data_IF_592481068973
#
_entry.id   IF_592481068973
#
_cell.length_a   1.000
_cell.length_b   1.000
_cell.length_c   1.000
_cell.angle_alpha   90.00
_cell.angle_beta   90.00
_cell.angle_gamma   90.00
#
_symmetry.space_group_name_H-M   'P 1'
#
loop_
_entity.id
_entity.type
_entity.pdbx_description
1 polymer ?
#
# COMPACT_ATOMS: atom_id res chain seq x y z
N UNK A 1 -11.42 -17.54 18.62
CA UNK A 1 -12.23 -18.31 17.94
C UNK A 1 -13.41 -16.83 17.52
N UNK A 2 -13.30 -16.56 16.76
CA UNK A 2 -14.51 -15.14 16.06
C UNK A 2 -15.47 -16.17 15.34
N UNK A 3 -16.54 -16.45 15.52
CA UNK A 3 -17.69 -16.31 14.94
C UNK A 3 -17.46 -16.00 13.76
N UNK A 4 -17.58 -16.53 12.20
CA UNK A 4 -17.27 -16.55 11.01
C UNK A 4 -18.85 -16.24 10.97
N UNK A 5 -19.43 -14.87 10.47
CA UNK A 5 -20.65 -14.64 10.53
C UNK A 5 -21.35 -15.92 8.91
N UNK A 6 -22.20 -15.96 9.64
CA UNK A 6 -23.18 -16.97 8.00
C UNK A 6 -23.16 -15.97 6.96
N UNK A 7 -21.98 -16.11 6.22
CA UNK A 7 -22.15 -15.66 4.97
C UNK A 7 -21.95 -16.76 3.78
N UNK A 8 -23.16 -17.46 3.86
CA UNK A 8 -23.53 -18.72 2.44
C UNK A 8 -23.66 -17.68 1.71
N UNK A 9 -22.82 -17.39 0.56
CA UNK A 9 -23.46 -17.11 -0.94
C UNK A 9 -24.39 -18.04 -1.13
N UNK A 10 -25.65 -18.10 -1.63
CA UNK A 10 -26.21 -18.83 -2.15
C UNK A 10 -25.44 -19.50 -3.67
N UNK A 11 -25.10 -20.52 -4.33
CA UNK A 11 -25.03 -21.01 -5.31
C UNK A 11 -25.35 -20.15 -6.88
N UNK A 12 -26.32 -19.94 -6.60
CA UNK A 12 -27.52 -19.07 -7.72
C UNK A 12 -26.53 -18.45 -9.06
N UNK A 13 -26.91 -19.07 -9.81
CA UNK A 13 -26.25 -18.25 -10.90
C UNK A 13 -26.57 -16.94 -11.22
N UNK A 14 -25.64 -16.28 -11.80
CA UNK A 14 -26.50 -14.52 -12.01
C UNK A 14 -26.62 -14.30 -13.02
N UNK A 15 -27.85 -13.27 -13.76
CA UNK A 15 -27.90 -12.95 -15.28
C UNK A 15 -27.27 -11.41 -15.51
N UNK A 16 -27.14 -11.02 -16.05
CA UNK A 16 -26.19 -9.56 -16.45
C UNK A 16 -26.43 -8.54 -15.72
N UNK A 17 -27.32 -8.23 -15.24
CA UNK A 17 -28.29 -7.34 -14.75
C UNK A 17 -27.87 -7.06 -13.44
N UNK A 18 -27.96 -8.41 -12.48
CA UNK A 18 -27.74 -9.44 -11.48
C UNK A 18 -26.21 -9.21 -10.87
N UNK A 19 -25.28 -9.55 -11.59
CA UNK A 19 -23.69 -9.33 -11.42
C UNK A 19 -23.70 -8.33 -11.15
N UNK A 20 -23.63 -7.11 -11.83
CA UNK A 20 -22.88 -5.84 -11.54
C UNK A 20 -23.79 -5.72 -10.07
N UNK A 21 -25.18 -5.99 -9.69
CA UNK A 21 -25.19 -5.55 -8.09
C UNK A 21 -24.72 -5.88 -7.36
N UNK A 22 -24.71 -7.73 -7.51
CA UNK A 22 -24.14 -8.65 -6.87
C UNK A 22 -22.50 -8.22 -6.21
N UNK A 23 -21.52 -7.74 -7.46
CA UNK A 23 -20.13 -7.68 -7.29
C UNK A 23 -20.19 -6.36 -6.43
N UNK A 24 -20.67 -5.34 -6.75
CA UNK A 24 -20.48 -3.64 -5.66
C UNK A 24 -20.98 -4.12 -4.65
N UNK A 25 -22.23 -4.92 -4.42
CA UNK A 25 -22.40 -5.21 -2.55
C UNK A 25 -21.43 -5.96 -2.31
N UNK A 26 -21.05 -6.95 -2.87
CA UNK A 26 -19.53 -8.11 -2.41
C UNK A 26 -18.43 -7.41 -2.03
N UNK A 27 -18.04 -6.44 -2.96
CA UNK A 27 -16.71 -5.65 -2.83
C UNK A 27 -17.19 -4.45 -2.13
N UNK A 28 -18.21 -4.11 -1.89
CA UNK A 28 -18.87 -2.99 -0.32
C UNK A 28 -18.51 -3.38 0.66
N UNK A 29 -18.80 -4.65 0.90
CA UNK A 29 -18.84 -5.28 1.95
C UNK A 29 -17.98 -6.23 2.81
N UNK A 30 -17.04 -6.62 1.67
CA UNK A 30 -15.76 -7.01 2.09
C UNK A 30 -14.73 -6.22 2.66
N UNK A 31 -14.40 -7.01 4.10
CA UNK A 31 -12.33 -6.73 4.94
C UNK A 31 -12.14 -6.73 4.47
N UNK A 32 -10.76 -5.61 4.42
CA UNK A 32 -9.41 -5.48 3.57
C UNK A 32 -8.65 -5.68 4.68
N UNK A 33 -7.59 -6.35 4.08
CA UNK A 33 -6.07 -6.51 4.26
C UNK A 33 -5.28 -4.32 3.45
N UNK A 34 -5.31 -3.55 4.57
CA UNK A 34 -4.45 -2.78 3.50
C UNK A 34 -2.77 -2.77 3.96
N UNK A 35 -2.79 -3.96 2.73
CA UNK A 35 -1.32 -4.04 2.95
C UNK A 35 0.18 -3.07 2.60
N UNK A 36 -0.45 -1.71 2.98
CA UNK A 36 0.64 -0.55 2.51
C UNK A 36 0.23 0.36 3.20
N UNK A 37 0.79 1.04 4.39
CA UNK A 37 0.35 2.74 4.97
C UNK A 37 1.23 3.11 5.60
N UNK A 38 1.41 4.69 6.19
CA UNK A 38 1.79 5.61 6.72
C UNK A 38 1.12 5.57 8.32
N UNK A 39 0.39 4.56 8.51
CA UNK A 39 -0.57 5.12 9.75
C UNK A 39 0.37 4.57 10.69
N UNK A 40 -0.27 4.87 11.75
CA UNK A 40 0.55 4.33 13.35
C UNK A 40 0.02 3.92 14.34
N UNK A 41 -0.66 3.13 15.43
CA UNK A 41 -1.47 3.12 16.67
C UNK A 41 -1.52 4.23 17.29
N UNK A 42 -2.15 4.48 18.28
CA UNK A 42 -2.61 5.99 18.87
C UNK A 42 -1.00 5.65 20.05
N UNK A 43 -0.78 4.59 20.23
CA UNK A 43 0.66 4.20 20.98
C UNK A 43 1.90 4.61 20.40
N UNK A 44 1.56 4.94 19.18
CA UNK A 44 3.29 5.52 18.37
C UNK A 44 3.33 6.83 18.50
N UNK A 45 2.34 7.57 19.58
CA UNK A 45 2.06 9.56 19.85
C UNK A 45 1.73 10.03 17.79
N UNK A 46 3.33 10.86 18.09
CA UNK A 46 3.42 11.65 17.21
C UNK A 46 3.50 11.09 15.86
N UNK A 47 3.82 10.02 15.96
CA UNK A 47 3.55 8.97 14.43
C UNK A 47 2.22 8.85 14.20
N UNK A 48 1.38 9.05 14.95
CA UNK A 48 -0.24 8.54 14.35
C UNK A 48 -1.02 9.90 14.43
N UNK A 49 -0.56 10.48 12.99
CA UNK A 49 -1.38 11.68 12.15
C UNK A 49 -2.79 11.52 12.32
N UNK A 50 -3.82 11.75 12.97
CA UNK A 50 -5.14 11.82 12.46
C UNK A 50 -6.24 13.61 12.74
N UNK A 51 -6.89 13.55 12.23
CA UNK A 51 -7.94 14.74 12.56
C UNK A 51 -7.95 15.60 10.70
N UNK A 52 -8.83 16.50 11.31
CA UNK A 52 -9.15 17.50 10.33
C UNK A 52 -7.93 18.26 9.66
N UNK A 53 -6.49 18.92 10.76
CA UNK A 53 -5.86 19.90 9.89
C UNK A 53 -4.91 18.70 9.46
N UNK A 54 -4.46 17.65 9.90
CA UNK A 54 -3.59 17.05 9.35
C UNK A 54 -4.21 16.27 7.75
N UNK A 55 -5.08 16.07 7.81
CA UNK A 55 -6.02 16.10 6.34
C UNK A 55 -5.86 16.97 5.61
N UNK A 56 -5.97 18.12 5.96
CA UNK A 56 -5.80 19.41 5.57
C UNK A 56 -4.31 19.55 4.69
N UNK A 57 -3.88 19.10 5.30
CA UNK A 57 -2.02 19.36 5.84
C UNK A 57 -1.00 18.57 5.06
N UNK A 58 -2.30 17.19 4.44
CA UNK A 58 -1.58 16.21 3.78
C UNK A 58 -0.84 17.14 2.36
N UNK A 59 0.34 16.48 2.17
CA UNK A 59 1.19 16.98 1.16
C UNK A 59 0.67 17.00 -0.58
N UNK A 60 -0.41 16.02 -0.84
CA UNK A 60 -1.06 16.47 -2.06
C UNK A 60 -2.00 17.51 -2.05
N UNK A 61 -2.34 18.02 -1.07
CA UNK A 61 -3.15 19.27 -0.75
C UNK A 61 -2.47 20.49 -0.80
N UNK A 62 -1.29 20.10 0.12
CA UNK A 62 -0.46 21.15 0.01
C UNK A 62 0.30 21.73 -0.97
N UNK A 63 0.18 20.78 -2.25
CA UNK A 63 0.97 21.25 -3.52
C UNK A 63 -0.39 21.68 -4.35
N UNK A 64 -1.51 21.39 -4.33
CA UNK A 64 -2.81 21.77 -4.68
C UNK A 64 -3.06 23.43 -4.37
N UNK A 65 -2.82 23.76 -2.93
CA UNK A 65 -3.10 24.80 -2.49
C UNK A 65 -1.78 25.66 -3.03
N UNK A 66 -1.08 25.27 -3.08
CA UNK A 66 0.70 26.60 -3.46
C UNK A 66 0.22 26.81 -4.81
N UNK A 67 -0.17 25.68 -5.55
CA UNK A 67 -0.53 26.05 -7.09
C UNK A 67 -1.56 27.32 -7.51
N UNK A 68 -2.99 26.66 -6.89
CA UNK A 68 -4.16 27.65 -6.87
C UNK A 68 -4.01 28.91 -6.28
N UNK A 69 -3.24 28.57 -4.77
CA UNK A 69 -3.20 30.30 -4.42
C UNK A 69 -1.82 31.17 -4.75
N UNK A 70 -1.31 30.62 -5.60
CA UNK A 70 -0.06 31.08 -5.72
C UNK A 70 0.74 31.83 -4.81
N UNK A 71 1.10 30.33 -3.22
CA UNK A 71 1.41 30.39 -2.68
C UNK A 71 3.69 30.57 -2.73
N UNK A 72 4.07 31.12 -1.79
CA UNK A 72 5.17 30.78 -1.90
C UNK A 72 5.24 29.35 -0.95
N UNK A 73 6.59 28.23 -0.87
CA UNK A 73 6.21 26.96 -0.29
C UNK A 73 6.81 27.27 0.83
N UNK A 74 8.12 28.20 1.30
CA UNK A 74 8.63 28.99 2.56
C UNK A 74 7.76 29.88 3.61
N UNK A 75 6.86 30.08 2.50
CA UNK A 75 5.98 31.09 3.70
C UNK A 75 4.64 30.03 3.91
N UNK A 76 3.96 29.54 3.77
CA UNK A 76 3.57 28.56 4.13
C UNK A 76 3.92 27.78 5.27
N UNK A 77 4.68 26.62 4.71
CA UNK A 77 5.62 26.37 5.57
C UNK A 77 5.87 26.67 7.08
N UNK A 78 6.73 27.87 7.09
CA UNK A 78 6.54 28.97 8.62
C UNK A 78 5.16 28.62 8.96
N UNK A 79 3.87 28.77 8.86
CA UNK A 79 2.69 28.58 8.96
C UNK A 79 2.36 27.73 10.29
N UNK A 80 1.84 28.12 11.43
CA UNK A 80 1.68 27.25 11.95
C UNK A 80 0.12 26.29 11.36
N UNK A 81 0.03 24.84 11.77
CA UNK A 81 -0.50 24.01 11.03
C UNK A 81 -2.10 23.92 11.14
N UNK A 82 -2.30 24.70 12.12
CA UNK A 82 -4.06 25.24 12.03
C UNK A 82 -4.56 26.14 10.66
N UNK A 83 -3.35 27.14 10.59
CA UNK A 83 -3.28 28.16 9.77
C UNK A 83 -3.01 27.66 8.21
N UNK A 84 -1.93 26.59 8.40
CA UNK A 84 -1.97 25.89 7.14
C UNK A 84 -3.31 25.22 6.50
N UNK A 85 -3.79 24.75 7.50
CA UNK A 85 -5.66 23.98 7.27
C UNK A 85 -6.45 25.16 6.52
N UNK A 86 -6.69 25.75 7.65
CA UNK A 86 -7.34 27.16 7.15
C UNK A 86 -7.33 27.21 5.77
N UNK A 87 -6.30 28.03 5.82
CA UNK A 87 -5.64 28.70 3.98
C UNK A 87 -5.28 27.47 3.18
N UNK A 88 -5.32 26.31 3.36
CA UNK A 88 -5.71 24.86 2.34
C UNK A 88 -7.64 25.06 2.04
N UNK A 89 -8.26 25.01 3.18
CA UNK A 89 -9.93 24.72 3.49
C UNK A 89 -10.45 26.19 2.20
N UNK A 90 -9.80 27.22 2.46
CA UNK A 90 -10.16 29.03 1.76
C UNK A 90 -9.48 28.72 0.56
N UNK A 91 -9.39 28.34 0.13
CA UNK A 91 -8.43 27.87 -1.14
C UNK A 91 -9.27 27.01 -1.80
N UNK A 92 -8.86 25.87 -1.78
CA UNK A 92 -9.05 24.72 -2.24
C UNK A 92 -10.66 24.27 -1.86
N UNK A 93 -11.56 24.34 -0.83
CA UNK A 93 -12.74 24.45 -0.75
C UNK A 93 -13.97 25.53 -0.70
N UNK A 94 -13.59 26.47 -0.13
CA UNK A 94 -14.38 27.66 -0.58
C UNK A 94 -14.65 28.92 -1.83
N UNK A 95 -12.97 28.74 -1.92
CA UNK A 95 -12.88 29.85 -3.14
C UNK A 95 -13.01 29.16 -4.54
N UNK A 96 -12.51 27.30 -4.56
CA UNK A 96 -12.78 26.94 -5.73
C UNK A 96 -13.61 25.78 -5.20
N UNK A 97 -14.30 25.00 -6.23
CA UNK A 97 -15.07 23.92 -6.27
C UNK A 97 -13.75 22.50 -6.09
N UNK A 98 -14.27 21.79 -4.72
CA UNK A 98 -13.23 20.61 -4.30
C UNK A 98 -13.25 19.69 -5.52
N UNK A 99 -13.00 19.85 -6.87
CA UNK A 99 -12.87 18.73 -7.55
C UNK A 99 -11.72 18.18 -8.16
N UNK A 100 -10.80 17.53 -7.43
CA UNK A 100 -9.41 16.88 -7.32
C UNK A 100 -9.51 15.65 -6.42
N UNK A 101 -9.35 14.51 -7.12
CA UNK A 101 -9.63 13.49 -5.71
C UNK A 101 -9.01 13.47 -4.87
N UNK A 102 -7.90 14.02 -4.13
CA UNK A 102 -7.12 14.67 -3.05
C UNK A 102 -8.78 15.76 -1.67
N UNK A 103 -9.52 16.71 -2.47
CA UNK A 103 -10.12 16.95 -1.93
C UNK A 103 -11.29 17.04 -1.85
N UNK A 104 -12.03 15.74 -3.10
CA UNK A 104 -13.16 15.03 -2.80
C UNK A 104 -12.92 13.90 -1.88
N UNK A 105 -11.83 13.36 -1.56
CA UNK A 105 -11.22 12.42 -0.39
C UNK A 105 -11.74 13.27 0.75
N UNK A 106 -11.26 14.27 1.26
CA UNK A 106 -12.10 15.02 3.21
C UNK A 106 -13.23 15.07 3.00
N UNK A 107 -13.76 15.73 1.48
CA UNK A 107 -15.63 15.84 1.58
C UNK A 107 -16.13 14.33 1.57
N UNK A 108 -15.35 13.12 1.30
CA UNK A 108 -16.25 12.24 1.55
C UNK A 108 -15.72 11.23 2.92
N UNK A 109 -14.64 12.12 3.60
CA UNK A 109 -13.90 11.79 5.02
C UNK A 109 -15.31 12.45 6.13
N UNK A 110 -15.54 13.54 5.15
CA UNK A 110 -16.50 15.12 6.36
C UNK A 110 -17.88 14.23 6.07
N UNK A 111 -18.38 14.11 5.31
CA UNK A 111 -19.56 13.23 4.96
C UNK A 111 -19.92 11.77 5.88
N UNK A 112 -18.88 10.54 5.63
CA UNK A 112 -18.90 9.52 6.44
C UNK A 112 -18.58 9.56 7.74
N UNK A 113 -18.22 10.87 8.48
CA UNK A 113 -18.12 11.37 10.18
C UNK A 113 -19.52 11.99 9.94
N UNK A 114 -20.68 12.13 9.58
CA UNK A 114 -21.58 12.94 9.35
C UNK A 114 -21.20 15.00 10.04
N UNK A 115 -20.35 15.38 9.06
CA UNK A 115 -19.87 16.28 9.51
C UNK A 115 -20.26 16.73 7.89
N UNK A 116 -20.81 18.53 7.93
CA UNK A 116 -21.40 19.46 6.73
C UNK A 116 -19.95 19.51 5.79
N UNK A 117 -19.87 18.99 4.72
CA UNK A 117 -18.43 19.23 3.53
C UNK A 117 -18.71 20.81 3.31
N UNK A 118 -20.06 21.21 3.23
CA UNK A 118 -19.79 22.93 2.44
C UNK A 118 -20.06 23.94 3.65
N UNK A 119 -19.39 23.77 4.96
CA UNK A 119 -18.98 24.96 5.87
C UNK A 119 -17.96 26.09 5.33
N UNK A 120 -18.02 26.95 5.49
CA UNK A 120 -17.70 28.31 5.62
C UNK A 120 -15.62 27.96 5.70
N UNK A 121 -15.92 27.65 7.22
CA UNK A 121 -14.52 27.52 8.27
C UNK A 121 -14.87 25.84 8.76
N UNK A 122 -13.68 25.57 9.45
CA UNK A 122 -12.99 24.37 10.32
C UNK A 122 -13.70 23.78 11.68
N UNK A 123 -14.68 24.92 11.86
CA UNK A 123 -14.31 25.21 13.60
C UNK A 123 -15.25 23.39 14.16
N UNK A 124 -16.65 23.32 13.18
CA UNK A 124 -17.50 22.21 13.46
C UNK A 124 -16.15 20.90 13.39
N UNK A 125 -15.76 20.94 12.34
CA UNK A 125 -14.81 19.61 12.30
C UNK A 125 -13.59 19.31 13.73
N UNK A 126 -13.38 20.92 13.76
CA UNK A 126 -12.53 20.71 14.96
C UNK A 126 -12.63 20.27 16.21
N UNK A 127 -14.05 21.05 16.55
CA UNK A 127 -14.53 20.47 17.76
C UNK A 127 -15.21 19.49 18.03
N UNK A 128 -15.48 18.90 16.62
CA UNK A 128 -15.34 17.21 16.61
C UNK A 128 -14.14 16.13 16.58
N UNK A 129 -13.08 16.66 16.49
CA UNK A 129 -12.09 15.97 16.49
C UNK A 129 -11.64 16.34 17.86
N UNK A 130 -11.46 17.33 18.66
CA UNK A 130 -11.11 17.37 19.57
C UNK A 130 -12.38 16.67 20.73
N UNK A 131 -13.54 15.96 20.74
CA UNK A 131 -13.90 15.46 21.45
C UNK A 131 -13.93 14.38 21.61
N UNK A 132 -13.00 13.61 20.36
CA UNK A 132 -12.96 12.10 19.89
C UNK A 132 -12.20 11.25 21.08
N UNK A 133 -11.87 10.54 21.44
CA UNK A 133 -11.16 9.18 21.92
C UNK A 133 -10.54 8.72 21.21
N UNK A 134 -8.88 8.67 21.38
CA UNK A 134 -7.97 8.39 20.31
C UNK A 134 -8.16 7.03 19.65
N UNK A 135 -8.65 6.02 20.55
CA UNK A 135 -9.05 4.66 20.34
C UNK A 135 -10.02 4.33 19.91
N UNK A 136 -11.30 4.97 20.32
CA UNK A 136 -12.35 4.84 19.67
C UNK A 136 -12.66 5.28 18.52
N UNK A 137 -12.35 6.26 18.11
CA UNK A 137 -12.18 6.72 16.64
C UNK A 137 -11.28 6.10 15.48
N UNK A 138 -10.20 5.66 16.38
CA UNK A 138 -9.78 4.58 15.28
C UNK A 138 -10.24 3.31 15.01
N UNK A 139 -11.25 2.69 16.17
CA UNK A 139 -11.85 1.93 15.80
C UNK A 139 -13.11 1.94 14.67
N UNK A 140 -13.86 3.09 15.27
CA UNK A 140 -15.05 3.68 14.27
C UNK A 140 -14.54 4.01 12.95
N UNK A 141 -12.95 4.61 12.44
CA UNK A 141 -12.52 4.74 11.30
C UNK A 141 -12.38 3.35 10.67
N UNK A 142 -11.44 1.99 11.03
CA UNK A 142 -11.36 0.85 10.70
C UNK A 142 -12.94 0.35 10.35
N UNK A 143 -13.47 0.10 11.50
CA UNK A 143 -14.83 -0.32 10.84
C UNK A 143 -15.75 0.17 9.70
N UNK A 144 -15.66 1.90 9.57
CA UNK A 144 -16.15 2.44 8.14
C UNK A 144 -15.52 1.69 6.82
N UNK A 145 -14.32 2.46 7.14
CA UNK A 145 -13.42 2.02 5.68
C UNK A 145 -13.73 -0.06 5.50
N UNK A 146 -14.52 -0.70 6.56
CA UNK A 146 -14.03 -2.36 6.65
C UNK A 146 -12.44 -2.67 6.21
N UNK A 147 -11.84 -2.67 6.99
CA UNK A 147 -10.35 -2.52 7.15
C UNK A 147 -10.03 -3.54 8.53
N UNK A 148 -9.48 -4.72 8.35
CA UNK A 148 -9.40 -5.58 9.79
C UNK A 148 -8.41 -5.53 10.01
N UNK A 149 -6.73 -5.64 8.96
CA UNK A 149 -5.46 -4.84 9.24
C UNK A 149 -5.36 -4.00 8.60
N UNK A 150 -4.14 -3.36 8.78
CA UNK A 150 -3.76 -2.27 8.62
C UNK A 150 -1.76 -2.60 8.29
N UNK A 151 -1.28 -2.87 7.86
CA UNK A 151 0.22 -3.00 7.40
C UNK A 151 1.12 -1.84 7.64
N UNK A 152 1.87 -1.44 8.42
CA UNK A 152 2.45 0.04 8.77
C UNK A 152 3.97 0.07 7.81
N UNK A 153 4.20 1.28 8.00
CA UNK A 153 5.95 1.23 6.99
C UNK A 153 6.49 1.38 8.48
N UNK A 154 7.83 0.62 8.92
CA UNK A 154 8.24 0.98 10.00
C UNK A 154 9.61 1.70 9.42
N UNK A 155 10.25 2.75 10.13
CA UNK A 155 11.64 2.80 9.75
C UNK A 155 12.53 2.59 10.92
N UNK A 156 13.34 1.68 10.96
CA UNK A 156 14.43 1.51 12.32
C UNK A 156 15.33 2.96 11.99
N UNK A 157 15.49 3.55 11.12
CA UNK A 157 16.17 4.36 11.10
C UNK A 157 15.86 6.22 11.50
N UNK A 158 14.49 6.11 11.76
CA UNK A 158 13.65 7.42 12.41
C UNK A 158 13.72 6.49 14.05
N UNK A 159 14.51 7.71 14.54
CA UNK A 159 14.82 8.38 15.86
C UNK A 159 13.49 7.86 17.10
N UNK A 160 12.08 8.48 16.63
CA UNK A 160 11.33 8.54 17.29
C UNK A 160 10.78 7.03 17.07
N UNK A 161 10.80 6.24 15.95
CA UNK A 161 10.31 5.06 15.95
C UNK A 161 11.26 4.13 16.01
N UNK A 162 12.19 4.06 15.99
CA UNK A 162 12.90 3.09 16.94
C UNK A 162 13.21 3.12 18.14
N UNK A 163 12.76 4.01 18.64
CA UNK A 163 12.29 4.21 20.53
C UNK A 163 11.25 3.42 20.84
N UNK A 164 10.35 3.21 20.40
CA UNK A 164 8.84 2.70 20.30
C UNK A 164 9.29 1.45 20.53
N UNK A 165 9.94 0.78 19.63
CA UNK A 165 10.14 -0.72 18.84
C UNK A 165 11.38 -1.42 20.15
N UNK A 166 12.54 -0.74 20.37
CA UNK A 166 13.03 -1.35 21.27
C UNK A 166 12.38 -0.69 22.98
N UNK A 167 11.24 -0.41 23.31
CA UNK A 167 11.16 -0.14 24.54
C UNK A 167 9.65 -1.38 24.78
N UNK A 168 9.32 -2.00 23.45
CA UNK A 168 8.44 -3.04 23.45
C UNK A 168 6.93 -2.77 23.80
N UNK A 169 6.81 -1.70 23.57
CA UNK A 169 5.80 -1.12 23.46
C UNK A 169 4.22 -1.71 22.86
N UNK A 170 3.29 -2.22 23.61
CA UNK A 170 2.15 -2.62 23.08
C UNK A 170 1.90 -2.42 21.61
N UNK A 171 1.84 -3.50 20.63
CA UNK A 171 1.00 -2.74 19.17
C UNK A 171 -0.11 -3.47 18.94
N UNK A 172 -0.96 -2.73 18.75
CA UNK A 172 -2.94 -3.02 19.08
C UNK A 172 -2.22 -3.46 17.54
N UNK A 173 -3.60 -5.14 18.11
CA UNK A 173 -3.34 -6.34 17.01
C UNK A 173 -3.87 -6.04 15.35
N UNK A 174 -4.81 -5.16 15.36
CA UNK A 174 -4.81 -4.57 13.84
C UNK A 174 -3.96 -3.53 13.16
N UNK A 175 -2.68 -3.82 13.43
CA UNK A 175 -1.25 -3.44 13.14
C UNK A 175 -0.39 -3.95 13.11
N UNK A 176 0.29 -4.17 11.57
CA UNK A 176 1.38 -5.37 11.22
C UNK A 176 2.45 -4.47 11.01
N UNK A 177 3.51 -4.61 11.30
CA UNK A 177 4.78 -4.11 10.35
C UNK A 177 5.31 -4.67 9.45
N UNK A 178 6.03 -3.80 8.39
CA UNK A 178 6.90 -3.72 7.43
C UNK A 178 7.81 -3.19 7.67
N UNK A 179 9.20 -3.91 7.29
CA UNK A 179 10.34 -2.58 7.54
C UNK A 179 11.01 -2.48 6.12
N UNK A 180 11.15 -0.83 6.66
CA UNK A 180 11.23 -0.22 5.36
C UNK A 180 13.11 -0.05 5.84
N UNK A 181 13.59 0.11 4.32
CA UNK A 181 14.63 -0.59 4.44
C UNK A 181 15.94 1.01 3.73
N UNK A 182 14.39 2.16 3.36
CA UNK A 182 15.16 2.90 1.98
C UNK A 182 16.57 3.64 2.83
N UNK A 183 16.40 4.09 3.92
CA UNK A 183 17.71 4.73 4.41
C UNK A 183 19.41 4.39 4.34
N UNK A 184 18.97 2.55 4.38
CA UNK A 184 20.01 1.59 4.26
C UNK A 184 20.27 1.63 2.71
N UNK A 185 19.40 1.67 1.79
CA UNK A 185 20.38 1.56 0.86
C UNK A 185 20.24 2.52 -0.29
N UNK A 186 19.33 3.93 -0.20
CA UNK A 186 19.44 5.08 -0.61
C UNK A 186 20.22 6.06 -0.08
N UNK A 187 20.52 6.05 1.47
CA UNK A 187 21.64 6.90 1.99
C UNK A 187 22.36 6.52 3.26
N UNK A 188 23.60 5.75 2.93
CA UNK A 188 24.82 5.34 3.18
C UNK A 188 24.94 6.10 4.66
N UNK A 189 25.44 6.93 4.28
CA UNK A 189 25.87 8.23 4.87
C UNK A 189 24.96 8.38 6.35
N UNK A 190 23.53 8.17 6.08
CA UNK A 190 22.72 8.13 7.37
C UNK A 190 23.07 6.64 7.83
N UNK A 191 22.28 6.16 7.06
CA UNK A 191 22.33 4.57 7.52
C UNK A 191 23.95 4.00 8.14
N UNK A 192 25.39 4.33 8.02
CA UNK A 192 26.32 4.47 8.40
C UNK A 192 26.29 4.70 10.02
N UNK A 193 25.85 6.70 10.25
CA UNK A 193 25.40 6.80 11.60
C UNK A 193 24.59 5.46 12.40
N UNK A 194 23.45 5.26 11.62
CA UNK A 194 22.42 4.61 12.61
C UNK A 194 23.32 3.27 13.11
N UNK A 195 23.99 2.50 12.25
CA UNK A 195 24.42 1.13 12.64
C UNK A 195 25.43 1.08 13.74
N UNK A 196 26.11 2.74 13.51
CA UNK A 196 27.20 3.06 14.80
C UNK A 196 26.70 2.96 15.67
N UNK A 197 25.69 3.78 15.89
CA UNK A 197 24.47 4.31 17.22
C UNK A 197 24.52 2.88 18.07
N UNK A 198 23.88 1.96 16.92
CA UNK A 198 23.47 0.57 17.17
C UNK A 198 24.55 -0.82 17.44
N UNK A 199 26.01 -0.13 17.20
CA UNK A 199 27.01 -0.92 17.89
C UNK A 199 28.04 -1.68 17.16
N UNK A 200 27.13 -1.51 15.40
CA UNK A 200 27.83 -1.64 14.61
C UNK A 200 28.68 -0.67 14.02
N UNK A 201 30.47 -1.64 13.74
CA UNK A 201 31.21 -0.81 12.97
C UNK A 201 31.14 -0.82 11.31
N UNK A 202 31.10 0.02 10.78
CA UNK A 202 31.00 0.02 9.43
C UNK A 202 31.84 1.27 8.94
N UNK A 203 32.33 1.02 7.53
CA UNK A 203 33.44 1.98 7.13
C UNK A 203 32.45 2.92 6.25
N UNK A 204 33.18 3.96 5.55
CA UNK A 204 32.51 5.02 4.54
C UNK A 204 32.06 4.32 3.19
N UNK A 205 32.52 2.91 3.21
CA UNK A 205 32.06 2.29 1.77
C UNK A 205 31.19 0.99 2.53
N UNK A 206 30.67 0.45 1.51
CA UNK A 206 30.04 -1.09 1.85
C UNK A 206 30.86 -1.90 1.48
N UNK A 207 31.86 -2.23 2.17
CA UNK A 207 32.77 -3.54 2.00
C UNK A 207 32.45 -4.69 2.49
N UNK A 208 32.79 -5.79 3.23
CA UNK A 208 32.28 -6.95 3.69
C UNK A 208 31.91 -7.01 5.25
N UNK A 209 32.71 -6.09 5.73
CA UNK A 209 32.36 -6.37 6.80
C UNK A 209 31.17 -4.98 7.20
N UNK A 210 31.22 -4.00 6.29
CA UNK A 210 29.68 -3.51 6.34
C UNK A 210 28.70 -3.99 5.74
N UNK A 211 28.70 -5.00 4.66
CA UNK A 211 27.41 -6.16 4.34
C UNK A 211 26.90 -6.83 5.74
N UNK A 212 28.41 -7.59 6.53
CA UNK A 212 28.12 -8.40 7.31
C UNK A 212 27.48 -7.74 8.99
N UNK A 213 27.22 -6.20 9.27
CA UNK A 213 27.12 -5.55 9.97
C UNK A 213 25.84 -4.78 9.71
N UNK A 214 25.43 -4.99 8.09
CA UNK A 214 24.06 -4.59 8.12
C UNK A 214 23.60 -5.66 7.97
N UNK A 215 23.79 -6.88 7.66
CA UNK A 215 22.94 -8.08 7.45
C UNK A 215 22.45 -8.42 9.07
N UNK A 216 23.30 -8.35 10.25
CA UNK A 216 22.84 -8.22 11.99
C UNK A 216 21.95 -7.08 11.82
N UNK A 217 22.19 -6.02 11.80
CA UNK A 217 21.44 -5.14 11.87
C UNK A 217 19.73 -5.34 11.46
N UNK A 218 19.76 -5.61 9.99
CA UNK A 218 18.37 -6.11 9.27
C UNK A 218 17.77 -7.20 9.86
N UNK A 219 18.65 -8.23 10.49
CA UNK A 219 17.89 -9.45 11.18
C UNK A 219 17.08 -9.32 12.28
N UNK A 220 17.95 -8.13 12.95
CA UNK A 220 17.87 -7.59 14.55
C UNK A 220 16.50 -6.97 14.28
N UNK A 221 16.16 -6.10 13.34
CA UNK A 221 15.06 -5.70 13.23
C UNK A 221 13.51 -6.41 12.63
N UNK A 222 14.41 -7.56 11.73
CA UNK A 222 13.38 -8.53 11.48
C UNK A 222 12.77 -9.31 12.78
N UNK A 223 13.35 -9.43 13.64
CA UNK A 223 12.97 -10.46 14.90
C UNK A 223 12.19 -9.30 16.30
N UNK A 224 12.96 -8.50 15.94
CA UNK A 224 11.68 -7.17 16.71
C UNK A 224 10.61 -7.28 16.48
N UNK A 225 10.26 -6.67 14.77
CA UNK A 225 9.18 -6.28 14.16
C UNK A 225 8.05 -7.51 13.87
N UNK A 226 8.75 -8.31 13.57
CA UNK A 226 8.02 -9.44 13.32
C UNK A 226 7.21 -9.04 11.58
N UNK A 227 8.26 -8.75 10.62
CA UNK A 227 7.50 -7.42 9.62
C UNK A 227 6.72 -8.46 8.56
N UNK A 228 5.87 -8.30 7.83
CA UNK A 228 5.20 -9.02 7.20
C UNK A 228 6.04 -8.89 5.76
N UNK A 229 6.58 -8.17 5.29
CA UNK A 229 7.75 -7.87 4.40
C UNK A 229 8.94 -6.81 4.71
N UNK A 230 10.00 -6.93 4.10
CA UNK A 230 10.87 -6.04 3.79
C UNK A 230 11.00 -4.52 2.50
N UNK A 231 10.84 -3.33 2.67
CA UNK A 231 10.37 -2.55 2.02
C UNK A 231 11.29 -1.32 1.62
N UNK A 232 10.77 -1.09 0.12
CA UNK A 232 12.20 -0.07 -0.64
C UNK A 232 11.29 0.98 -1.92
N UNK A 233 11.32 2.37 -1.44
CA UNK A 233 11.31 2.79 -2.46
C UNK A 233 12.43 3.43 -3.56
N UNK A 234 12.14 3.30 -4.68
CA UNK A 234 13.72 3.26 -5.33
C UNK A 234 13.31 3.64 -6.64
N UNK A 235 14.26 4.96 -7.11
CA UNK A 235 14.19 5.57 -8.12
C UNK A 235 14.02 5.40 -9.82
N UNK A 236 13.48 6.27 -10.26
CA UNK A 236 13.07 5.66 -11.69
C UNK A 236 14.70 5.07 -12.75
N UNK A 237 15.62 5.87 -12.29
CA UNK A 237 16.22 5.26 -13.04
C UNK A 237 17.19 4.30 -12.33
N UNK A 238 16.82 3.59 -11.28
CA UNK A 238 17.13 2.20 -10.57
C UNK A 238 17.31 1.05 -11.40
N UNK A 239 18.64 0.47 -10.86
CA UNK A 239 19.81 -0.42 -12.44
C UNK A 239 19.50 -1.87 -11.08
N UNK A 240 19.76 -3.37 -12.38
CA UNK A 240 20.10 -4.45 -11.58
C UNK A 240 20.80 -4.98 -12.85
N UNK A 241 22.02 -5.55 -12.37
CA UNK A 241 22.73 -4.80 -11.26
C UNK A 241 23.45 -4.15 -11.96
N UNK A 242 24.51 -3.28 -10.58
CA UNK A 242 25.01 -2.31 -11.14
C UNK A 242 26.41 -2.33 -9.81
N UNK A 243 27.28 -1.19 -10.72
CA UNK A 243 28.62 -1.84 -9.64
C UNK A 243 28.46 -0.10 -8.50
N UNK A 244 27.00 -0.55 -7.76
CA UNK A 244 26.89 0.74 -6.47
C UNK A 244 27.03 -0.33 -5.50
N UNK A 245 26.82 0.59 -3.74
CA UNK A 245 26.33 0.21 -2.79
C UNK A 245 25.50 0.20 -2.53
N UNK A 246 24.29 0.22 -3.30
CA UNK A 246 22.45 -0.03 -3.50
C UNK A 246 22.90 -1.54 -4.03
N UNK A 247 23.38 -1.92 -4.81
CA UNK A 247 23.42 -3.39 -5.59
C UNK A 247 23.97 -4.25 -4.79
N UNK A 248 25.04 -3.95 -4.21
CA UNK A 248 25.83 -4.60 -2.63
C UNK A 248 24.94 -5.05 -1.90
N UNK A 249 24.88 -4.22 -1.24
CA UNK A 249 23.22 -4.37 -0.02
C UNK A 249 22.18 -5.27 -0.38
N UNK A 250 21.19 -5.12 -1.43
CA UNK A 250 20.31 -5.61 -1.67
C UNK A 250 21.17 -7.09 -1.89
N UNK A 251 21.93 -7.31 -2.73
CA UNK A 251 22.27 -8.88 -3.00
C UNK A 251 23.28 -9.85 -1.92
N UNK A 252 23.58 -8.83 -0.93
CA UNK A 252 24.23 -9.56 -0.29
C UNK A 252 23.71 -9.35 1.17
N UNK A 253 22.60 -8.34 1.44
CA UNK A 253 22.38 -8.42 2.66
C UNK A 253 20.60 -8.45 2.93
N UNK A 254 19.87 -8.09 2.11
CA UNK A 254 18.34 -7.92 2.04
C UNK A 254 17.82 -9.08 1.27
N UNK A 255 18.29 -9.86 -0.09
CA UNK A 255 17.93 -10.90 -0.40
C UNK A 255 18.41 -12.27 -0.03
N UNK A 256 19.08 -12.38 0.95
CA UNK A 256 19.60 -13.08 2.11
C UNK A 256 18.63 -13.10 3.11
N UNK A 257 18.15 -12.16 3.56
CA UNK A 257 17.79 -11.48 4.88
C UNK A 257 16.04 -11.95 4.52
N UNK A 258 15.62 -12.01 3.08
CA UNK A 258 14.43 -11.93 3.03
C UNK A 258 13.99 -13.61 2.59
N UNK A 259 15.12 -13.91 1.84
CA UNK A 259 15.09 -15.84 1.62
C UNK A 259 15.21 -16.43 3.46
N UNK A 260 16.12 -16.10 4.00
CA UNK A 260 16.35 -16.77 5.42
C UNK A 260 15.10 -16.69 6.17
N UNK A 261 14.74 -15.56 6.16
CA UNK A 261 13.13 -15.11 7.31
C UNK A 261 12.05 -15.36 6.16
N UNK A 262 11.97 -16.05 5.08
CA UNK A 262 10.88 -16.14 4.59
C UNK A 262 9.99 -14.85 4.45
N UNK A 263 10.56 -13.43 4.43
CA UNK A 263 9.80 -12.31 3.87
C UNK A 263 9.84 -12.03 2.20
N UNK A 264 8.74 -11.78 1.55
CA UNK A 264 8.81 -10.76 0.64
C UNK A 264 9.37 -9.80 0.51
N UNK A 265 10.37 -9.40 -0.24
CA UNK A 265 10.98 -8.12 -0.28
C UNK A 265 10.09 -7.27 -1.61
N UNK A 266 9.79 -5.93 -1.06
CA UNK A 266 8.48 -5.26 -1.40
C UNK A 266 9.36 -3.71 -2.23
N UNK A 267 9.25 -3.41 -3.99
CA UNK A 267 9.82 -2.52 -4.27
C UNK A 267 8.91 -1.75 -4.47
N UNK A 268 8.74 -0.49 -4.69
CA UNK A 268 7.83 0.69 -5.02
C UNK A 268 8.87 1.62 -5.79
N UNK A 269 8.63 1.32 -7.26
CA UNK A 269 9.93 1.93 -8.17
C UNK A 269 9.15 2.78 -9.03
N UNK A 270 9.75 4.04 -9.03
CA UNK A 270 9.69 5.28 -10.00
C UNK A 270 9.42 6.91 -9.38
N UNK A 271 10.10 7.22 -7.92
CA UNK A 271 9.59 8.12 -7.36
C UNK A 271 11.08 8.73 -7.74
N UNK A 272 11.02 10.44 -7.90
CA UNK A 272 12.06 11.30 -8.36
C UNK A 272 11.79 12.31 -7.18
N UNK A 273 13.28 11.93 -6.52
CA UNK A 273 13.12 12.56 -4.84
C UNK A 273 13.09 13.87 -5.21
N UNK A 274 12.55 14.69 -4.33
CA UNK A 274 12.64 16.29 -4.23
C UNK A 274 13.51 17.11 -5.70
N UNK A 275 12.32 17.39 -7.08
CA UNK A 275 12.49 17.88 -7.75
C UNK A 275 12.18 19.32 -7.35
N UNK A 276 11.47 19.46 -6.49
CA UNK A 276 11.45 20.77 -6.40
C UNK A 276 11.18 20.52 -3.96
N UNK A 277 12.63 20.85 -3.92
CA UNK A 277 12.75 20.96 -2.25
C UNK A 277 12.19 21.57 -1.52
N UNK A 278 11.56 22.86 -1.95
CA UNK A 278 10.92 23.97 -1.23
C UNK A 278 9.69 23.41 -0.70
N UNK A 279 8.87 22.23 -1.42
CA UNK A 279 7.86 21.47 -1.36
C UNK A 279 8.02 20.35 0.23
N UNK A 280 9.40 20.28 0.49
CA UNK A 280 8.91 19.40 1.33
C UNK A 280 8.28 17.41 0.49
N UNK A 281 7.91 17.18 1.53
CA UNK A 281 7.39 15.45 1.11
C UNK A 281 6.21 15.89 -0.16
N UNK A 282 6.05 17.59 -0.77
CA UNK A 282 5.36 17.50 -1.71
C UNK A 282 6.42 17.89 -3.19
N UNK A 283 7.21 17.68 -2.68
CA UNK A 283 8.03 18.36 -4.00
C UNK A 283 9.24 16.76 -4.71
N UNK A 284 8.58 15.77 -4.34
CA UNK A 284 8.81 14.72 -5.05
C UNK A 284 8.17 14.96 -6.63
N UNK A 285 8.36 13.54 -7.72
CA UNK A 285 7.64 13.60 -8.65
C UNK A 285 7.78 12.10 -9.30
N UNK A 286 7.74 11.70 -10.55
CA UNK A 286 7.85 10.16 -11.15
C UNK A 286 8.53 10.24 -12.33
N UNK A 287 9.17 8.82 -12.69
CA UNK A 287 9.73 8.72 -14.06
C UNK A 287 9.13 7.60 -14.07
N UNK A 288 9.50 6.90 -15.76
CA UNK A 288 9.36 6.17 -15.88
C UNK A 288 10.69 5.08 -15.84
N UNK A 289 10.64 3.55 -15.36
CA UNK A 289 11.82 2.83 -15.10
C UNK A 289 11.59 2.19 -16.07
N UNK A 290 13.19 1.09 -15.88
CA UNK A 290 13.39 0.04 -16.59
C UNK A 290 12.68 -1.54 -16.27
N UNK A 291 11.69 -1.85 -16.42
CA UNK A 291 10.83 -2.96 -15.90
C UNK A 291 11.62 -4.22 -16.03
N UNK A 292 12.48 -4.45 -17.07
CA UNK A 292 13.70 -5.36 -17.17
C UNK A 292 14.49 -5.77 -16.05
N UNK A 293 14.71 -4.57 -14.63
CA UNK A 293 15.84 -4.82 -14.10
C UNK A 293 14.23 -5.93 -12.89
N UNK A 294 13.17 -5.83 -12.74
CA UNK A 294 12.31 -6.70 -12.03
C UNK A 294 12.26 -7.99 -12.92
N UNK A 295 12.67 -8.24 -14.06
CA UNK A 295 12.87 -9.75 -14.54
C UNK A 295 14.10 -10.21 -14.41
N UNK A 296 15.48 -9.75 -14.41
CA UNK A 296 16.69 -9.82 -13.77
C UNK A 296 16.47 -10.05 -12.06
N UNK A 297 15.65 -9.28 -11.65
CA UNK A 297 15.67 -9.78 -10.29
C UNK A 297 15.17 -11.37 -9.71
N UNK A 298 14.01 -11.23 -10.16
CA UNK A 298 12.81 -12.54 -10.60
C UNK A 298 13.76 -13.59 -10.70
N UNK A 299 14.17 -13.59 -11.94
CA UNK A 299 14.88 -14.68 -12.69
C UNK A 299 16.28 -15.24 -11.66
N UNK A 300 16.92 -14.20 -11.50
CA UNK A 300 18.04 -14.65 -10.62
C UNK A 300 17.82 -14.67 -9.29
N UNK A 301 16.59 -14.55 -8.80
CA UNK A 301 16.31 -14.99 -7.65
C UNK A 301 15.07 -15.72 -6.88
N UNK A 302 15.23 -16.52 -7.91
CA UNK A 302 13.81 -17.96 -7.56
C UNK A 302 12.93 -17.96 -6.55
N UNK A 303 14.15 -18.25 -5.59
CA UNK A 303 13.79 -18.60 -3.65
C UNK A 303 12.98 -16.96 -3.44
N UNK A 304 13.79 -15.37 -3.88
CA UNK A 304 12.77 -14.67 -3.32
C UNK A 304 11.62 -14.57 -4.08
N UNK A 305 10.66 -13.89 -3.04
CA UNK A 305 9.71 -13.79 -3.36
C UNK A 305 9.29 -11.98 -3.62
N UNK A 306 9.22 -11.33 -4.64
CA UNK A 306 8.50 -10.16 -4.69
C UNK A 306 7.69 -9.46 -4.61
N UNK A 307 7.10 -8.19 -4.04
CA UNK A 307 5.83 -7.01 -4.09
C UNK A 307 6.33 -6.25 -4.61
N UNK A 308 5.83 -6.19 -6.13
CA UNK A 308 6.22 -4.59 -6.84
C UNK A 308 4.88 -4.05 -7.18
N UNK A 309 5.30 -2.59 -6.97
CA UNK A 309 4.51 -1.49 -7.45
C UNK A 309 5.27 -0.58 -7.85
N UNK A 310 4.91 0.07 -9.01
CA UNK A 310 5.69 1.05 -10.16
C UNK A 310 4.82 2.37 -10.51
N UNK A 311 5.55 3.43 -10.47
CA UNK A 311 4.77 4.94 -9.92
C UNK A 311 4.36 5.57 -11.60
N UNK A 312 4.84 5.32 -12.52
CA UNK A 312 4.88 5.56 -13.78
C UNK A 312 3.76 4.87 -14.58
N UNK A 313 2.65 5.32 -15.10
CA UNK A 313 1.50 4.66 -15.51
C UNK A 313 1.79 4.08 -17.24
N UNK A 314 2.72 4.45 -17.33
CA UNK A 314 3.96 3.56 -18.83
C UNK A 314 4.20 2.44 -18.60
N UNK A 315 4.50 2.34 -17.07
CA UNK A 315 5.21 0.53 -16.71
C UNK A 315 4.13 -0.32 -16.14
N UNK A 316 3.27 0.24 -15.99
CA UNK A 316 1.61 -0.81 -15.38
C UNK A 316 1.77 -2.36 -16.65
N UNK A 317 1.59 -1.90 -17.62
CA UNK A 317 1.10 -3.19 -18.55
C UNK A 317 2.60 -4.03 -18.92
N UNK A 318 3.60 -3.54 -18.87
CA UNK A 318 4.48 -4.42 -18.18
C UNK A 318 5.13 -4.91 -17.77
N UNK A 319 5.03 -4.79 -16.53
CA UNK A 319 4.85 -4.84 -15.16
C UNK A 319 3.40 -6.49 -14.92
N UNK A 320 1.92 -5.93 -15.59
CA UNK A 320 1.73 -7.61 -15.75
C UNK A 320 1.89 -8.14 -16.53
N UNK A 321 2.70 -7.43 -17.52
CA UNK A 321 3.52 -8.85 -18.88
C UNK A 321 4.76 -10.04 -17.60
N UNK A 322 5.59 -9.11 -17.02
CA UNK A 322 6.36 -9.56 -16.45
C UNK A 322 6.01 -10.16 -15.40
N UNK A 323 4.55 -10.22 -14.40
CA UNK A 323 4.35 -11.26 -13.45
C UNK A 323 3.28 -12.48 -14.33
N UNK A 324 3.03 -12.17 -15.50
CA UNK A 324 2.50 -13.67 -16.22
C UNK A 324 4.26 -14.25 -16.61
N UNK A 325 5.28 -14.28 -16.25
CA UNK A 325 6.58 -14.96 -16.67
C UNK A 325 6.85 -15.69 -15.30
N UNK A 326 6.79 -14.51 -13.99
CA UNK A 326 7.39 -14.80 -12.79
C UNK A 326 6.66 -14.89 -11.35
N UNK A 327 6.15 -16.27 -11.04
CA UNK A 327 5.61 -17.11 -9.83
C UNK A 327 5.92 -16.28 -8.89
N UNK A 328 6.82 -15.62 -8.78
CA UNK A 328 7.95 -14.87 -7.22
C UNK A 328 7.50 -13.60 -7.53
N UNK A 329 6.30 -12.95 -8.55
CA UNK A 329 6.02 -11.40 -8.60
C UNK A 329 4.44 -11.55 -8.78
N UNK A 330 4.49 -10.65 -7.74
CA UNK A 330 3.45 -9.75 -7.09
C UNK A 330 3.06 -8.17 -7.17
N UNK A 331 2.39 -8.23 -8.57
CA UNK A 331 1.93 -6.50 -8.64
C UNK A 331 0.70 -6.82 -7.42
N UNK A 332 0.88 -5.23 -6.64
CA UNK A 332 0.29 -4.36 -5.47
C UNK A 332 0.02 -3.07 -5.76
N UNK A 333 -1.18 -2.79 -5.97
CA UNK A 333 -1.78 -1.20 -5.38
C UNK A 333 -1.57 -0.39 -7.08
N UNK A 334 -2.14 0.48 -6.86
CA UNK A 334 -2.08 1.73 -7.47
C UNK A 334 -1.33 2.86 -6.48
N UNK A 335 -0.27 3.10 -6.95
CA UNK A 335 0.74 4.03 -6.16
C UNK A 335 0.83 5.16 -6.37
N UNK A 336 0.22 6.21 -5.38
CA UNK A 336 0.25 7.60 -5.03
C UNK A 336 0.03 7.97 -5.95
N UNK A 337 0.84 8.65 -7.55
CA UNK A 337 0.46 9.64 -8.69
C UNK A 337 -1.16 8.62 -9.37
N UNK A 338 -0.75 7.46 -8.93
CA UNK A 338 -1.65 6.20 -10.04
C UNK A 338 -3.22 6.24 -8.90
N UNK A 339 -3.06 7.07 -7.82
CA UNK A 339 -3.81 6.57 -7.39
C UNK A 339 -5.23 7.62 -7.20
N UNK A 340 -5.68 7.73 -8.63
CA UNK A 340 -6.59 8.14 -9.32
C UNK A 340 -7.74 7.95 -10.04
N UNK A 341 -9.05 7.93 -10.12
CA UNK A 341 -10.22 6.81 -10.53
C UNK A 341 -9.77 6.21 -11.81
N UNK A 342 -9.37 7.47 -12.70
CA UNK A 342 -8.80 7.22 -13.99
C UNK A 342 -8.51 5.98 -14.48
N UNK A 343 -6.99 6.11 -13.68
CA UNK A 343 -5.81 5.48 -13.59
C UNK A 343 -6.02 3.81 -13.19
N UNK A 344 -6.46 3.95 -11.48
CA UNK A 344 -7.02 2.71 -10.78
C UNK A 344 -8.05 2.36 -11.71
N UNK A 345 -9.36 2.38 -12.57
CA UNK A 345 -9.60 1.82 -13.43
C UNK A 345 -8.75 1.15 -14.34
N UNK A 346 -7.97 1.75 -15.20
CA UNK A 346 -7.34 1.79 -16.28
C UNK A 346 -6.31 -0.06 -15.82
N UNK A 347 -5.70 0.46 -14.77
CA UNK A 347 -4.62 -0.58 -13.89
C UNK A 347 -4.90 -1.72 -13.83
N UNK A 348 -6.58 -1.56 -13.32
CA UNK A 348 -7.29 -2.50 -12.62
C UNK A 348 -7.85 -3.50 -13.48
N UNK A 349 -8.63 -2.88 -14.87
CA UNK A 349 -8.57 -3.63 -15.78
C UNK A 349 -7.28 -4.62 -16.64
N UNK A 350 -6.73 -3.85 -17.18
CA UNK A 350 -5.46 -4.47 -17.86
C UNK A 350 -4.89 -5.71 -16.59
N UNK A 351 -5.02 -5.60 -15.50
CA UNK A 351 -4.42 -6.74 -14.24
C UNK A 351 -5.39 -7.71 -14.30
N UNK A 352 -6.84 -7.69 -14.35
CA UNK A 352 -8.02 -8.70 -14.64
C UNK A 352 -7.45 -9.15 -16.08
N UNK A 353 -7.61 -8.53 -16.82
CA UNK A 353 -7.55 -9.02 -18.18
C UNK A 353 -6.38 -10.22 -18.25
N UNK A 354 -5.16 -9.96 -17.87
CA UNK A 354 -3.40 -10.18 -18.35
C UNK A 354 -3.47 -11.64 -16.83
N UNK A 355 -3.91 -11.37 -15.82
CA UNK A 355 -3.42 -11.65 -14.54
C UNK A 355 -4.60 -12.33 -14.01
N UNK A 356 -6.29 -12.32 -14.31
CA UNK A 356 -7.36 -13.26 -13.35
C UNK A 356 -7.28 -12.40 -12.31
N UNK A 357 -7.75 -12.98 -11.28
CA UNK A 357 -7.61 -12.60 -9.96
C UNK A 357 -6.54 -12.99 -8.97
N UNK A 358 -4.91 -12.63 -10.00
CA UNK A 358 -4.01 -13.22 -8.96
C UNK A 358 -2.94 -12.57 -8.57
N UNK A 359 -3.22 -10.90 -8.67
CA UNK A 359 -2.69 -9.79 -8.11
C UNK A 359 -3.46 -8.82 -6.58
N UNK A 360 -3.06 -7.78 -5.96
CA UNK A 360 -3.52 -7.41 -5.33
C UNK A 360 -3.61 -5.96 -5.84
N UNK A 361 -5.00 -5.56 -5.77
CA UNK A 361 -5.66 -4.23 -6.62
C UNK A 361 -5.45 -3.16 -6.04
N UNK A 362 -5.29 -2.96 -4.49
CA UNK A 362 -5.54 -1.54 -4.31
C UNK A 362 -4.07 -1.73 -2.78
N UNK A 363 -3.64 -0.71 -2.39
CA UNK A 363 -3.61 -0.44 -0.64
C UNK A 363 -3.83 1.34 -1.14
N UNK A 364 -4.01 1.85 0.41
CA UNK A 364 -4.11 3.64 0.57
C UNK A 364 -2.99 4.17 1.08
N UNK A 365 -2.33 3.82 1.09
CA UNK A 365 -0.59 4.79 1.16
C UNK A 365 -1.29 5.82 2.20
N UNK A 366 -2.32 5.36 3.04
CA UNK A 366 -2.48 6.51 3.90
C UNK A 366 -1.44 7.05 5.10
N UNK A 367 -1.60 8.17 5.09
CA UNK A 367 -0.65 8.85 6.08
C UNK A 367 -1.50 9.34 6.98
N UNK A 368 -2.91 10.02 6.71
CA UNK A 368 -3.65 10.53 8.44
C UNK A 368 -4.75 9.11 7.92
N UNK A 369 -5.21 9.34 9.03
CA UNK A 369 -6.30 8.12 9.48
C UNK A 369 -7.87 8.11 8.78
N UNK A 370 -7.77 9.25 8.67
CA UNK A 370 -9.38 9.51 8.08
C UNK A 370 -8.94 9.05 6.89
N UNK A 371 -8.37 9.29 6.08
CA UNK A 371 -7.93 8.82 4.58
C UNK A 371 -8.80 7.21 3.97
N UNK A 372 -8.45 6.24 4.94
CA UNK A 372 -8.98 5.17 4.73
C UNK A 372 -10.27 5.15 4.59
N UNK A 373 -11.27 6.71 5.12
CA UNK A 373 -12.42 6.45 4.86
C UNK A 373 -12.84 6.72 3.11
N UNK A 374 -11.70 7.44 2.49
CA UNK A 374 -11.87 7.90 1.20
C UNK A 374 -11.21 6.82 0.04
N UNK A 375 -10.02 6.42 0.53
CA UNK A 375 -9.24 5.74 -0.19
C UNK A 375 -9.97 4.09 -0.14
N UNK A 376 -10.35 3.37 0.43
CA UNK A 376 -10.91 2.55 0.16
C UNK A 376 -12.80 2.46 -0.48
N UNK A 377 -13.22 3.78 0.03
CA UNK A 377 -14.73 3.94 -0.02
C UNK A 377 -14.48 4.19 -2.33
N UNK A 378 -13.60 4.50 -2.20
CA UNK A 378 -13.38 5.36 -3.81
C UNK A 378 -12.79 3.78 -4.92
N UNK A 379 -12.00 3.18 -4.55
CA UNK A 379 -11.01 1.92 -4.92
C UNK A 379 -12.13 1.33 -4.53
N UNK A 380 -12.81 0.50 -3.80
CA UNK A 380 -13.79 -0.30 -3.87
C UNK A 380 -14.82 0.21 -5.26
N UNK A 381 -15.27 1.14 -5.53
CA UNK A 381 -16.06 1.77 -6.52
C UNK A 381 -15.27 1.07 -7.94
N UNK A 382 -14.20 1.56 -8.06
CA UNK A 382 -13.38 1.12 -9.00
C UNK A 382 -13.05 -0.23 -9.43
N UNK A 383 -12.14 -0.89 -8.57
CA UNK A 383 -12.35 -2.11 -8.74
C UNK A 383 -13.92 -3.11 -8.85
N UNK A 384 -14.49 -2.62 -7.97
CA UNK A 384 -16.15 -3.42 -8.60
C UNK A 384 -16.52 -3.07 -10.10
N UNK A 385 -16.46 -1.69 -10.51
CA UNK A 385 -16.44 -1.90 -11.98
C UNK A 385 -15.81 -2.69 -13.26
N UNK A 386 -14.81 -2.53 -12.49
CA UNK A 386 -13.70 -3.46 -13.60
C UNK A 386 -14.37 -5.01 -13.04
N UNK A 387 -14.25 -5.13 -12.02
CA UNK A 387 -14.73 -6.95 -12.04
C UNK A 387 -16.15 -7.23 -12.53
N UNK A 388 -17.38 -6.30 -12.11
CA UNK A 388 -18.63 -6.33 -13.26
C UNK A 388 -18.41 -6.41 -14.34
N UNK A 389 -17.31 -5.88 -15.05
CA UNK A 389 -17.35 -6.06 -16.26
C UNK A 389 -16.70 -7.42 -16.47
N UNK A 390 -15.79 -7.81 -16.44
CA UNK A 390 -15.30 -9.12 -16.38
C UNK A 390 -16.12 -10.33 -16.31
N UNK A 391 -16.79 -9.75 -14.85
CA UNK A 391 -17.87 -11.60 -14.87
C UNK A 391 -19.23 -10.93 -16.01
N UNK A 392 -19.63 -9.65 -16.46
CA UNK A 392 -20.12 -9.49 -17.51
C UNK A 392 -19.92 -10.10 -18.75
N UNK A 393 -18.29 -10.24 -19.12
CA UNK A 393 -18.22 -10.63 -20.59
C UNK A 393 -17.83 -12.01 -20.10
N UNK A 394 -17.47 -12.60 -18.93
CA UNK A 394 -17.73 -14.32 -19.03
C UNK A 394 -19.06 -14.83 -19.35
N UNK A 395 -19.89 -13.72 -18.89
CA UNK A 395 -21.59 -14.84 -19.19
C UNK A 395 -21.90 -14.29 -20.89
N UNK A 396 -22.01 -13.18 -21.34
CA UNK A 396 -21.98 -13.02 -22.89
C UNK A 396 -21.37 -13.83 -23.60
N UNK A 397 -19.77 -14.55 -22.97
CA UNK A 397 -19.04 -15.68 -23.27
C UNK A 397 -19.73 -17.22 -23.44
N UNK A 398 -21.20 -16.85 -22.48
CA UNK A 398 -22.27 -18.35 -22.31
C UNK A 398 -21.31 -19.22 -21.17
N UNK A 399 -20.39 -18.66 -20.22
CA UNK A 399 -19.87 -18.98 -19.35
C UNK A 399 -20.84 -18.86 -17.77
N UNK A 400 -21.82 -19.00 -16.95
CA UNK A 400 -22.45 -18.73 -16.12
C UNK A 400 -21.91 -18.27 -15.07
N UNK A 401 -22.06 -17.08 -14.30
CA UNK A 401 -21.48 -16.67 -13.00
C UNK A 401 -22.03 -16.98 -11.56
N UNK A 402 -21.88 -17.33 -10.49
CA UNK A 402 -22.20 -17.40 -8.95
C UNK A 402 -21.72 -16.58 -8.42
N UNK A 403 -22.87 -16.25 -7.24
CA UNK A 403 -22.54 -15.42 -6.14
C UNK A 403 -21.31 -15.55 -5.08
N UNK A 404 -21.40 -17.25 -5.01
CA UNK A 404 -19.76 -17.86 -4.53
C UNK A 404 -18.31 -17.19 -5.12
N UNK A 405 -18.66 -17.79 -6.57
CA UNK A 405 -17.47 -17.33 -7.43
C UNK A 405 -17.03 -15.88 -7.28
N UNK A 406 -18.04 -14.85 -7.19
CA UNK A 406 -17.61 -13.54 -7.10
C UNK A 406 -16.99 -13.48 -5.44
N UNK A 407 -17.80 -13.84 -4.44
CA UNK A 407 -16.84 -13.48 -2.76
C UNK A 407 -15.75 -14.67 -2.76
N UNK A 408 -15.46 -15.53 -3.51
CA UNK A 408 -13.92 -16.25 -3.68
C UNK A 408 -13.30 -14.84 -4.23
N UNK A 409 -13.32 -14.76 -5.83
CA UNK A 409 -12.16 -14.16 -6.15
C UNK A 409 -12.13 -12.47 -5.78
N UNK A 410 -13.10 -11.73 -4.72
CA UNK A 410 -12.98 -10.75 -4.45
C UNK A 410 -11.94 -11.07 -2.46
N UNK A 411 -12.29 -11.90 -2.14
CA UNK A 411 -11.42 -12.14 -1.12
C UNK A 411 -10.30 -12.56 -1.48
N UNK A 412 -10.64 -12.97 -2.61
CA UNK A 412 -8.39 -13.19 -3.00
C UNK A 412 -7.41 -12.30 -3.16
N UNK A 413 -9.03 -11.34 -3.84
CA UNK A 413 -7.73 -9.74 -4.51
C UNK A 413 -7.51 -8.76 -3.25
N UNK A 414 -8.22 -8.74 -2.41
CA UNK A 414 -8.55 -8.16 -0.83
C UNK A 414 -7.93 -8.65 0.04
N UNK A 415 -7.83 -9.85 0.69
CA UNK A 415 -6.96 -10.81 1.27
C UNK A 415 -6.30 -11.56 1.37
N UNK A 416 -6.62 -12.73 0.56
CA UNK A 416 -6.14 -13.80 0.52
C UNK A 416 -4.97 -14.27 -0.67
N UNK A 417 -4.66 -13.07 -1.64
CA UNK A 417 -3.02 -12.95 -2.31
C UNK A 417 -2.04 -12.45 -1.34
N UNK A 418 -2.53 -11.94 -0.81
CA UNK A 418 -1.28 -11.07 0.16
C UNK A 418 -1.45 -11.65 1.42
N UNK A 419 -2.54 -12.37 1.92
CA UNK A 419 -1.87 -13.57 3.40
C UNK A 419 -1.21 -14.62 2.86
N UNK A 420 -1.21 -15.22 1.37
CA UNK A 420 -0.48 -16.14 0.96
C UNK A 420 0.80 -15.47 0.93
N UNK A 421 0.70 -14.48 0.31
CA UNK A 421 2.42 -13.64 -0.71
C UNK A 421 3.42 -13.62 1.34
N UNK A 422 2.77 -13.56 2.42
CA UNK A 422 3.34 -12.99 3.61
C UNK A 422 3.26 -14.50 4.45
N UNK A 423 2.35 -15.44 4.29
CA UNK A 423 1.83 -16.81 5.60
C UNK A 423 2.60 -17.68 4.71
N UNK A 424 2.56 -17.68 3.62
CA UNK A 424 3.96 -19.04 2.90
C UNK A 424 4.53 -19.66 3.64
N UNK A 425 5.23 -19.12 4.66
CA UNK A 425 6.75 -19.75 6.01
C UNK A 425 5.54 -20.72 7.07
N UNK A 426 4.14 -20.28 7.17
CA UNK A 426 3.19 -21.45 8.15
C UNK A 426 2.38 -22.40 7.87
N UNK A 427 2.70 -22.56 6.56
CA UNK A 427 1.39 -23.38 5.95
C UNK A 427 2.17 -24.47 4.80
N UNK A 428 3.65 -24.51 4.77
CA UNK A 428 4.52 -25.56 4.05
C UNK A 428 4.16 -27.36 4.65
N UNK A 429 2.65 -27.89 4.52
CA UNK A 429 2.20 -28.61 4.82
C UNK A 429 0.96 -28.98 4.45
N UNK A 430 0.44 -28.58 3.24
CA UNK A 430 -0.29 -29.47 2.36
C UNK A 430 -0.86 -28.12 1.21
N UNK A 431 0.04 -28.84 0.14
CA UNK A 431 -1.39 -28.06 -1.70
C UNK A 431 -1.41 -29.34 -1.71
N UNK A 432 -3.00 -29.47 -1.40
CA UNK A 432 -3.65 -30.69 -1.91
C UNK A 432 -3.08 -30.60 -3.63
N UNK A 433 -2.61 -31.63 -4.46
CA UNK A 433 -2.67 -31.59 -6.11
C UNK A 433 -4.76 -31.68 -6.58
N UNK A 434 -4.48 -30.56 -7.26
CA UNK A 434 -5.22 -30.28 -7.95
C UNK A 434 -6.52 -31.71 -8.50
N UNK A 435 -7.52 -31.32 -7.94
CA UNK A 435 -8.88 -32.42 -8.07
C UNK A 435 -9.33 -31.98 -9.12
N UNK A 436 -8.63 -32.07 -10.25
CA UNK A 436 -9.20 -32.02 -11.66
C UNK A 436 -8.33 -32.55 -12.38
N UNK A 437 -7.26 -33.60 -12.60
CA UNK A 437 -7.21 -34.44 -13.29
C UNK A 437 -7.77 -35.63 -13.80
N UNK A 438 -8.38 -35.51 -14.90
CA UNK A 438 -9.26 -36.05 -15.81
C UNK A 438 -8.42 -37.66 -15.93
N UNK A 439 -8.52 -38.79 -15.59
CA UNK A 439 -8.21 -39.62 -16.21
C UNK A 439 -8.53 -40.21 -17.11
N UNK A 440 -6.92 -40.42 -18.53
CA UNK A 440 -7.06 -40.78 -19.15
C UNK A 440 -7.22 -42.43 -19.33
N UNK A 441 -8.66 -42.31 -20.49
CA UNK A 441 -9.65 -43.67 -20.19
C UNK A 441 -8.18 -44.04 -21.60
N UNK A 442 -8.40 -45.64 -21.00
CA UNK A 442 -7.48 -46.86 -21.72
C UNK A 442 -8.33 -46.30 -23.32
N UNK A 443 -7.34 -46.90 -24.58
CA UNK A 443 -8.00 -47.70 -25.65
C UNK A 443 -7.14 -48.72 -25.74
N UNK A 444 -7.61 -49.86 -25.53
CA UNK A 444 -7.88 -51.41 -26.08
C UNK A 444 -8.47 -51.27 -27.70
N UNK A 445 -8.21 -51.61 -28.54
CA UNK A 445 -7.40 -52.36 -29.60
C UNK A 445 -7.06 -51.42 -30.89
#
# INVERSE_FOLDING_TARGET
MIETADLSPSDAVLDRDAVRAHTTRIVAEMQVIDMHTHLFPPQFEELASWGIDDLLTYHYLVAEAIRSGNLRPDEFQAMPKTSQADLVWQILFVRNTPLSEATRGVITVLSALGLDPVRPDLREARDFFRAAAPAEHLGRVLDHARVDLVVMTNDPFNAAEARVWNENAPVDPRFRAALRIDTLLNDWATARRALEDNGHAVGNIVDDQAVAHARRFVDTWIRRMDPLYVAVSLPDDFSWPAEDARTRLIRDVVLPACRDHRLPFAMMIGVRRRVNPALHDAGDALGRADVSVVHRLCREHPDNRFLVTMLSRENQHELCVAARKFSNLMPFGCWWFLNNPSIVSEITRERLELLGTTFIPQHSDARVLEQLLYKWAHSRRDVADALADQYTRLIDSGRPVTTREIARDVHRLFVGNFQQWTTLGDSAGSIPPNANAIPNGASTR
#
